data_IF_972150506008
#
_entry.id   IF_972150506008
#
_cell.length_a   1.000
_cell.length_b   1.000
_cell.length_c   1.000
_cell.angle_alpha   90.00
_cell.angle_beta   90.00
_cell.angle_gamma   90.00
#
_symmetry.space_group_name_H-M   'P 1'
#
loop_
_entity.id
_entity.type
_entity.pdbx_description
1 polymer ?
#
# COMPACT_ATOMS: atom_id res chain seq x y z
N UNK A 1 13.46 0.93 -0.17
CA UNK A 1 14.79 -0.71 -0.76
C UNK A 1 14.21 -1.86 0.78
N UNK A 2 13.40 -2.48 0.64
CA UNK A 2 13.53 -3.89 1.83
C UNK A 2 14.28 -4.41 2.24
N UNK A 3 15.50 -4.43 1.13
CA UNK A 3 16.79 -5.19 1.88
C UNK A 3 17.84 -4.34 3.05
N UNK A 4 17.55 -2.84 2.34
CA UNK A 4 18.28 -1.59 3.19
C UNK A 4 17.06 -1.82 4.72
N UNK A 5 16.00 -2.21 4.81
CA UNK A 5 15.33 -1.94 5.63
C UNK A 5 15.60 -3.09 7.12
N UNK A 6 15.53 -4.60 6.51
CA UNK A 6 15.87 -6.00 7.18
C UNK A 6 17.16 -5.25 7.91
N UNK A 7 18.05 -5.16 6.99
CA UNK A 7 19.40 -4.87 7.56
C UNK A 7 19.42 -3.86 8.64
N UNK A 8 18.97 -2.94 8.58
CA UNK A 8 18.86 -1.89 9.34
C UNK A 8 17.80 -2.15 11.17
N UNK A 9 16.95 -3.22 10.74
CA UNK A 9 16.54 -4.16 11.61
C UNK A 9 17.29 -5.34 12.50
N UNK A 10 18.27 -6.08 11.70
CA UNK A 10 19.07 -6.92 12.03
C UNK A 10 20.31 -6.24 12.84
N UNK A 11 20.56 -5.29 12.23
CA UNK A 11 22.04 -4.57 13.25
C UNK A 11 21.58 -3.75 14.36
N UNK A 12 20.39 -3.63 14.36
CA UNK A 12 19.51 -2.77 15.63
C UNK A 12 19.77 -1.43 15.04
N UNK A 13 20.10 -0.69 13.96
CA UNK A 13 20.08 1.28 13.82
C UNK A 13 19.01 1.16 14.07
N UNK A 14 17.95 0.86 13.89
CA UNK A 14 16.47 1.12 14.61
C UNK A 14 15.60 -0.17 15.21
N UNK A 15 14.87 0.42 16.08
CA UNK A 15 14.62 -0.29 17.68
C UNK A 15 13.21 -0.97 16.78
N UNK A 16 12.66 -1.18 15.41
CA UNK A 16 11.32 -1.64 15.36
C UNK A 16 10.41 -1.43 14.28
N UNK A 17 9.93 -2.35 12.88
CA UNK A 17 9.33 -1.43 12.03
C UNK A 17 7.95 -1.84 12.41
N UNK A 18 7.11 -1.21 11.67
CA UNK A 18 5.53 -1.71 11.71
C UNK A 18 5.31 -2.03 10.04
N UNK A 19 4.95 -2.82 9.02
CA UNK A 19 5.00 -2.76 7.72
C UNK A 19 3.86 -3.95 7.08
N UNK A 20 3.05 -2.74 6.34
CA UNK A 20 1.51 -3.45 5.62
C UNK A 20 1.82 -3.63 4.21
N UNK A 21 2.96 -3.15 3.46
CA UNK A 21 3.30 -4.03 2.21
C UNK A 21 4.36 -4.02 2.10
N UNK A 22 4.76 -4.93 1.09
CA UNK A 22 6.11 -5.98 0.61
C UNK A 22 6.39 -5.37 -0.81
N UNK A 23 7.93 -5.33 -1.10
CA UNK A 23 8.08 -5.41 -2.52
C UNK A 23 7.89 -6.26 -3.35
N UNK A 24 7.01 -7.69 -2.65
CA UNK A 24 6.73 -8.74 -3.24
C UNK A 24 5.57 -9.20 -2.48
N UNK A 25 3.82 -9.05 -3.00
CA UNK A 25 2.89 -9.05 -2.53
C UNK A 25 2.70 -10.82 -3.39
N UNK A 26 1.79 -11.87 -2.31
CA UNK A 26 2.11 -12.09 -0.93
C UNK A 26 3.86 -12.21 -0.78
N UNK A 27 4.18 -12.07 0.65
CA UNK A 27 5.23 -12.11 1.01
C UNK A 27 6.17 -13.69 1.03
N UNK A 28 6.80 -13.89 0.56
CA UNK A 28 7.76 -14.63 0.48
C UNK A 28 7.98 -15.47 1.18
N UNK A 29 7.41 -17.32 1.37
CA UNK A 29 7.67 -17.47 2.58
C UNK A 29 9.16 -17.95 3.51
N UNK A 30 10.46 -17.40 2.59
CA UNK A 30 11.28 -17.61 2.47
C UNK A 30 12.01 -16.05 3.27
N UNK A 31 11.06 -15.45 3.04
CA UNK A 31 11.39 -13.50 3.66
C UNK A 31 12.32 -13.47 5.06
N UNK A 32 13.40 -13.05 5.25
CA UNK A 32 13.89 -12.62 6.51
C UNK A 32 12.42 -12.09 7.61
N UNK A 33 11.99 -11.32 7.28
CA UNK A 33 10.96 -10.33 7.95
C UNK A 33 9.76 -11.37 8.86
N UNK A 34 10.05 -12.68 8.16
CA UNK A 34 9.09 -13.36 9.07
C UNK A 34 9.19 -13.69 10.23
N UNK A 35 11.10 -13.75 10.92
CA UNK A 35 12.08 -14.23 11.98
C UNK A 35 12.19 -12.75 12.58
N UNK A 36 12.27 -11.92 12.43
CA UNK A 36 12.37 -10.88 13.01
C UNK A 36 11.54 -10.25 14.02
N UNK A 37 11.78 -10.42 15.44
CA UNK A 37 11.04 -10.17 16.27
C UNK A 37 10.76 -8.72 16.69
N UNK A 38 11.53 -7.87 16.05
CA UNK A 38 11.21 -6.05 16.47
C UNK A 38 10.57 -6.05 15.04
N UNK A 39 9.78 -6.96 14.17
CA UNK A 39 8.92 -6.42 13.23
C UNK A 39 7.43 -6.95 13.77
N UNK A 40 6.37 -5.76 13.11
CA UNK A 40 4.74 -5.84 13.43
C UNK A 40 4.22 -6.14 11.92
N UNK A 41 4.07 -7.31 11.26
CA UNK A 41 3.56 -7.36 10.07
C UNK A 41 1.94 -7.49 9.87
N UNK A 42 1.70 -6.71 8.98
CA UNK A 42 -0.19 -7.19 8.49
C UNK A 42 -0.13 -7.23 7.02
N UNK A 43 -0.98 -8.31 6.65
CA UNK A 43 -0.99 -8.15 5.16
C UNK A 43 -1.30 -6.88 4.73
N UNK A 44 -1.81 -6.89 3.45
CA UNK A 44 -2.05 -5.26 2.54
C UNK A 44 -3.36 -4.93 2.69
N UNK A 45 -3.53 -4.82 4.17
CA UNK A 45 -4.76 -4.25 4.50
C UNK A 45 -5.32 -2.73 5.28
N UNK A 46 -4.16 -2.03 5.52
CA UNK A 46 -4.49 -0.92 6.06
C UNK A 46 -4.57 -0.04 5.66
N UNK A 47 -5.05 -0.07 4.31
CA UNK A 47 -6.06 1.06 3.49
C UNK A 47 -7.73 0.75 3.49
N UNK A 48 -7.76 -0.43 4.17
CA UNK A 48 -9.25 -1.21 4.08
C UNK A 48 -10.29 -0.41 5.53
N UNK A 49 -11.25 0.02 5.16
CA UNK A 49 -12.09 0.72 6.39
C UNK A 49 -13.33 0.02 6.12
N UNK A 50 -14.18 -0.27 6.86
CA UNK A 50 -15.98 -0.21 6.63
C UNK A 50 -16.79 0.31 5.50
N UNK A 51 -16.28 1.65 5.44
CA UNK A 51 -16.77 2.80 4.35
C UNK A 51 -15.96 2.62 3.01
N UNK A 52 -15.01 1.82 2.81
CA UNK A 52 -13.88 1.84 1.56
C UNK A 52 -15.24 1.25 0.52
N UNK A 53 -15.43 0.45 0.50
CA UNK A 53 -16.27 0.10 -0.64
C UNK A 53 -17.08 0.42 -1.25
N UNK A 54 -18.30 1.34 -0.11
CA UNK A 54 -19.29 2.48 -0.97
C UNK A 54 -18.15 3.27 -1.12
N UNK A 55 -17.57 4.06 -0.92
CA UNK A 55 -17.13 5.43 -1.23
C UNK A 55 -15.92 5.10 -2.30
N UNK A 56 -15.11 3.97 -2.37
CA UNK A 56 -14.61 3.91 -3.75
C UNK A 56 -15.40 3.54 -4.58
N UNK A 57 -16.87 2.73 -4.46
CA UNK A 57 -18.07 2.31 -5.45
C UNK A 57 -18.57 3.89 -5.90
N UNK A 58 -19.37 4.71 -5.06
CA UNK A 58 -19.12 6.36 -5.21
C UNK A 58 -18.19 6.66 -6.42
N UNK A 59 -17.29 6.81 -6.23
CA UNK A 59 -16.33 7.63 -7.01
C UNK A 59 -16.29 6.96 -8.26
N UNK A 60 -15.89 5.45 -8.31
CA UNK A 60 -15.82 5.19 -9.50
C UNK A 60 -17.37 5.26 -10.54
N UNK A 61 -18.46 4.94 -9.73
CA UNK A 61 -19.72 5.21 -10.63
C UNK A 61 -19.55 6.36 -11.26
N UNK A 62 -19.16 7.56 -10.30
CA UNK A 62 -19.17 8.89 -10.79
C UNK A 62 -18.06 9.04 -12.16
N UNK A 63 -17.43 8.54 -11.67
CA UNK A 63 -16.14 8.92 -13.11
C UNK A 63 -16.66 8.03 -14.08
N UNK A 64 -17.19 6.50 -13.95
CA UNK A 64 -17.68 6.07 -15.32
C UNK A 64 -18.64 6.92 -16.00
N UNK A 65 -19.85 7.93 -15.38
CA UNK A 65 -20.71 8.27 -15.84
C UNK A 65 -20.13 9.80 -16.49
N UNK A 66 -19.02 10.08 -16.18
CA UNK A 66 -18.23 11.70 -16.58
C UNK A 66 -17.63 10.76 -17.92
N UNK A 67 -17.10 9.48 -17.95
CA UNK A 67 -16.12 9.17 -18.87
C UNK A 67 -17.17 9.20 -20.12
N UNK A 68 -18.28 8.54 -20.01
CA UNK A 68 -19.47 8.29 -20.81
C UNK A 68 -20.04 9.49 -21.23
N UNK A 69 -19.90 10.42 -20.51
CA UNK A 69 -20.29 11.92 -21.01
C UNK A 69 -19.26 12.75 -22.02
N UNK A 70 -18.18 12.22 -21.92
CA UNK A 70 -16.67 13.44 -22.11
C UNK A 70 -16.43 14.16 -20.99
N UNK A 71 -17.04 14.02 -20.05
CA UNK A 71 -16.32 14.93 -18.97
C UNK A 71 -15.33 14.89 -18.79
N UNK A 72 -14.79 15.98 -17.59
CA UNK A 72 -13.16 15.61 -17.30
C UNK A 72 -13.53 14.51 -15.56
N UNK A 73 -12.99 13.41 -15.83
CA UNK A 73 -12.58 12.97 -14.74
C UNK A 73 -12.33 13.48 -13.25
N UNK A 74 -12.71 13.07 -12.03
CA UNK A 74 -12.00 12.82 -11.02
C UNK A 74 -11.00 12.21 -10.56
N UNK A 75 -10.45 12.85 -9.75
CA UNK A 75 -8.78 12.22 -9.38
C UNK A 75 -8.24 11.83 -10.31
N UNK A 76 -7.87 13.00 -11.27
CA UNK A 76 -6.80 12.71 -12.91
C UNK A 76 -5.37 12.32 -12.08
N UNK A 77 -4.96 11.34 -12.30
CA UNK A 77 -3.32 10.66 -12.09
C UNK A 77 -2.50 11.91 -13.17
N UNK A 78 -1.56 12.49 -12.58
CA UNK A 78 -0.84 13.47 -13.25
C UNK A 78 0.68 12.64 -13.32
N UNK A 79 1.15 12.08 -13.90
CA UNK A 79 2.41 11.46 -14.05
C UNK A 79 3.93 12.40 -13.91
N UNK A 80 3.24 13.37 -14.80
CA UNK A 80 4.57 14.37 -14.57
C UNK A 80 4.59 15.19 -13.45
N UNK A 81 3.60 15.49 -12.65
CA UNK A 81 3.75 15.74 -11.27
C UNK A 81 5.06 14.62 -10.23
N UNK A 82 4.68 13.55 -10.48
CA UNK A 82 5.31 12.19 -9.52
C UNK A 82 3.88 12.39 -8.60
N UNK A 83 4.40 11.65 -7.21
CA UNK A 83 3.97 11.42 -5.91
C UNK A 83 4.36 12.99 -5.21
#
# INVERSE_FOLDING_TARGET
DERALIRALQEGWIAGAGLDVFEQEPLPADSPLWKLDNVILSPHVSGFSPLYDARATDLFAENLRRYLAGERLLNLFDPQKGY
#
